data_IF_814196272880
#
_entry.id   IF_814196272880
#
_cell.length_a   1.000
_cell.length_b   1.000
_cell.length_c   1.000
_cell.angle_alpha   90.00
_cell.angle_beta   90.00
_cell.angle_gamma   90.00
#
_symmetry.space_group_name_H-M   'P 1'
#
loop_
_entity.id
_entity.type
_entity.pdbx_description
1 polymer ?
#
# COMPACT_ATOMS: atom_id res chain seq x y z
N UNK A 1 -47.49 -27.81 28.15
CA UNK A 1 -46.32 -27.83 27.67
C UNK A 1 -45.78 -26.92 27.40
N UNK A 2 -44.93 -26.21 28.57
CA UNK A 2 -44.30 -24.80 28.57
C UNK A 2 -43.09 -25.24 28.33
N UNK A 3 -42.62 -24.91 27.39
CA UNK A 3 -40.99 -24.68 27.01
C UNK A 3 -40.28 -23.97 27.40
N UNK A 4 -39.69 -24.53 28.96
CA UNK A 4 -38.80 -23.37 29.59
C UNK A 4 -37.45 -22.83 28.54
N UNK A 5 -37.38 -21.54 28.19
CA UNK A 5 -36.29 -21.23 27.46
C UNK A 5 -35.07 -21.38 28.67
N UNK A 6 -33.69 -21.94 28.19
CA UNK A 6 -33.23 -22.31 28.79
C UNK A 6 -32.05 -20.91 29.47
N UNK A 7 -32.16 -20.17 29.98
CA UNK A 7 -31.40 -19.20 30.27
C UNK A 7 -29.63 -19.03 30.28
N UNK A 8 -29.27 -20.33 30.06
CA UNK A 8 -28.08 -20.44 29.38
C UNK A 8 -27.70 -20.69 27.78
N UNK A 9 -28.94 -20.35 27.28
CA UNK A 9 -29.08 -20.53 25.59
C UNK A 9 -29.02 -19.35 25.78
N UNK A 10 -29.40 -18.43 26.16
CA UNK A 10 -30.01 -16.65 25.91
C UNK A 10 -28.64 -16.27 25.99
N UNK A 11 -27.86 -16.47 27.26
CA UNK A 11 -27.07 -15.80 27.72
C UNK A 11 -26.38 -15.75 26.82
N UNK A 12 -25.31 -17.14 26.03
CA UNK A 12 -24.60 -17.69 25.16
C UNK A 12 -24.63 -16.89 23.36
N UNK A 13 -26.20 -16.92 23.08
CA UNK A 13 -26.54 -16.02 22.25
C UNK A 13 -26.17 -14.25 22.38
N UNK A 14 -26.44 -14.08 23.27
CA UNK A 14 -25.91 -12.53 23.77
C UNK A 14 -24.44 -12.05 23.22
N UNK A 15 -23.84 -13.11 24.39
CA UNK A 15 -22.42 -13.13 24.46
C UNK A 15 -21.68 -13.48 22.79
N UNK A 16 -22.40 -14.08 21.67
CA UNK A 16 -22.18 -14.38 20.02
C UNK A 16 -22.71 -13.33 19.57
N UNK A 17 -23.79 -12.46 19.96
CA UNK A 17 -24.14 -10.99 19.42
C UNK A 17 -23.00 -9.85 19.94
N UNK A 18 -22.77 -10.08 20.94
CA UNK A 18 -21.71 -8.85 21.04
C UNK A 18 -20.35 -8.71 21.00
N UNK A 19 -19.86 -9.95 20.21
CA UNK A 19 -19.04 -10.36 20.19
C UNK A 19 -18.74 -9.91 18.37
N UNK A 20 -19.65 -10.77 17.81
CA UNK A 20 -20.29 -9.98 16.26
C UNK A 20 -19.73 -8.59 16.06
N UNK A 21 -20.73 -7.77 16.81
CA UNK A 21 -20.82 -6.24 16.40
C UNK A 21 -19.33 -5.59 16.68
N UNK A 22 -18.68 -5.95 17.72
CA UNK A 22 -17.48 -5.24 17.59
C UNK A 22 -16.38 -5.92 16.33
N UNK A 23 -16.50 -7.07 16.05
CA UNK A 23 -15.75 -7.37 14.90
C UNK A 23 -15.74 -6.79 13.56
N UNK A 24 -17.14 -6.49 13.15
CA UNK A 24 -17.00 -5.49 12.13
C UNK A 24 -16.79 -4.09 12.08
N UNK A 25 -16.34 -3.30 13.07
CA UNK A 25 -15.38 -2.22 13.32
C UNK A 25 -14.66 -1.40 13.48
N UNK A 26 -13.42 -3.23 13.26
CA UNK A 26 -11.98 -3.07 13.03
C UNK A 26 -12.16 -3.53 11.58
N UNK A 27 -13.00 -3.15 10.75
CA UNK A 27 -12.35 -4.00 9.04
C UNK A 27 -12.69 -2.41 8.27
N UNK A 28 -12.84 -1.49 8.65
CA UNK A 28 -13.24 -0.11 7.71
C UNK A 28 -11.70 0.78 8.07
N UNK A 29 -10.85 0.39 8.53
CA UNK A 29 -10.11 1.59 9.17
C UNK A 29 -8.54 1.88 8.15
N UNK A 30 -9.21 1.50 6.64
CA UNK A 30 -7.70 1.40 5.80
C UNK A 30 -8.19 2.37 5.08
N UNK A 31 -9.37 2.43 4.44
CA UNK A 31 -9.44 3.88 3.35
C UNK A 31 -9.69 5.25 3.78
N UNK A 32 -10.27 5.79 4.76
CA UNK A 32 -10.67 6.81 5.55
C UNK A 32 -9.51 7.42 6.25
N UNK A 33 -8.52 6.58 6.37
CA UNK A 33 -7.06 7.44 7.05
C UNK A 33 -7.24 8.67 6.08
N UNK A 34 -6.91 10.35 6.97
CA UNK A 34 -6.74 11.21 6.63
C UNK A 34 -5.43 11.45 5.49
N UNK A 35 -5.53 11.66 4.55
CA UNK A 35 -4.71 12.20 3.65
C UNK A 35 -3.99 13.70 3.27
N UNK A 36 -3.07 14.17 3.43
CA UNK A 36 -2.29 15.29 3.49
C UNK A 36 -2.69 15.83 1.87
N UNK A 37 -3.10 15.02 0.47
CA UNK A 37 -2.90 15.05 -0.82
C UNK A 37 -3.90 13.94 -1.03
N UNK A 38 -4.29 14.33 -2.37
CA UNK A 38 -5.36 12.75 -3.28
C UNK A 38 -4.45 11.76 -3.58
N UNK A 39 -4.83 11.17 -3.84
CA UNK A 39 -4.05 9.89 -4.46
C UNK A 39 -2.91 10.01 -5.72
N UNK A 40 -2.38 9.74 -5.57
CA UNK A 40 -1.12 10.10 -6.67
C UNK A 40 -1.57 8.14 -7.67
N UNK A 41 -2.89 8.84 -8.73
CA UNK A 41 -2.99 7.54 -9.18
C UNK A 41 -1.66 7.00 -10.03
N UNK A 42 -1.44 5.70 -10.51
CA UNK A 42 -0.66 5.11 -11.59
C UNK A 42 -1.37 3.90 -11.81
N UNK A 43 -1.35 4.27 -13.44
CA UNK A 43 -1.97 3.11 -13.79
C UNK A 43 -0.42 2.12 -14.13
N UNK A 44 -0.20 1.18 -14.23
CA UNK A 44 1.14 0.07 -13.84
C UNK A 44 1.87 0.13 -15.55
N UNK A 45 0.79 -0.41 -16.34
CA UNK A 45 1.02 -1.42 -17.30
C UNK A 45 1.16 0.02 -18.57
N UNK A 46 0.55 1.02 -18.50
CA UNK A 46 0.37 2.35 -19.14
C UNK A 46 1.31 3.01 -18.83
N UNK A 47 2.13 3.45 -17.90
CA UNK A 47 2.99 4.00 -17.54
C UNK A 47 3.96 3.13 -17.81
N UNK A 48 4.40 1.76 -17.71
CA UNK A 48 5.98 1.16 -18.34
C UNK A 48 5.42 0.97 -19.87
N UNK A 49 4.92 1.13 -20.25
CA UNK A 49 4.93 0.73 -21.91
C UNK A 49 5.26 2.17 -22.31
N UNK A 50 4.57 3.25 -22.05
CA UNK A 50 5.08 4.31 -21.94
C UNK A 50 6.35 5.05 -21.63
N UNK A 51 7.14 4.40 -20.80
CA UNK A 51 8.25 4.48 -20.53
C UNK A 51 9.30 3.37 -21.22
N UNK A 52 9.06 2.64 -21.85
CA UNK A 52 9.82 1.33 -22.32
C UNK A 52 10.64 0.59 -20.92
N UNK A 53 9.62 0.60 -20.05
CA UNK A 53 10.28 -0.23 -18.88
C UNK A 53 9.40 -1.22 -18.61
N UNK A 54 8.83 -2.45 -19.67
CA UNK A 54 8.06 -3.75 -19.27
C UNK A 54 9.14 -4.77 -19.04
N UNK A 55 10.41 -4.43 -19.42
CA UNK A 55 11.51 -5.52 -18.88
C UNK A 55 12.19 -5.40 -18.02
N UNK A 56 11.77 -3.82 -17.00
CA UNK A 56 12.78 -3.09 -16.46
C UNK A 56 11.76 -3.22 -14.61
N UNK A 57 11.43 -4.41 -14.30
CA UNK A 57 11.10 -4.62 -13.38
C UNK A 57 11.77 -4.65 -12.14
N UNK A 58 12.79 -4.77 -11.78
CA UNK A 58 13.88 -4.50 -10.87
C UNK A 58 14.41 -2.96 -10.45
N UNK A 59 13.68 -1.97 -11.59
CA UNK A 59 14.12 -0.77 -11.42
C UNK A 59 13.53 0.12 -10.05
N UNK A 60 11.73 -0.84 -9.93
CA UNK A 60 11.30 -0.25 -8.96
C UNK A 60 10.49 -1.20 -8.24
N UNK A 61 10.98 -2.33 -8.16
CA UNK A 61 10.53 -3.65 -7.57
C UNK A 61 11.92 -3.82 -7.14
N UNK A 62 12.78 -3.66 -6.65
CA UNK A 62 14.22 -3.78 -6.21
C UNK A 62 14.32 -4.68 -5.10
N UNK A 63 15.74 -5.11 -5.22
CA UNK A 63 16.27 -5.86 -3.97
C UNK A 63 17.66 -6.18 -3.54
N UNK A 64 17.78 -5.87 -2.16
CA UNK A 64 18.87 -5.41 -1.81
C UNK A 64 19.69 -7.07 -1.36
N UNK A 65 20.80 -7.46 -1.24
CA UNK A 65 21.55 -8.12 -0.61
C UNK A 65 22.00 -7.68 0.99
N UNK A 66 22.28 -8.82 1.65
CA UNK A 66 22.73 -8.45 3.07
C UNK A 66 23.85 -7.36 3.40
N UNK A 67 24.46 -6.99 2.45
CA UNK A 67 25.42 -6.13 2.07
C UNK A 67 24.93 -4.61 1.86
N UNK A 68 24.00 -4.61 1.34
CA UNK A 68 22.60 -3.39 1.22
C UNK A 68 23.33 -3.01 -0.88
N UNK A 69 23.62 -3.80 -1.09
CA UNK A 69 24.24 -3.89 -2.88
C UNK A 69 22.80 -4.15 -3.49
N UNK A 70 22.82 -3.66 -4.70
CA UNK A 70 21.39 -3.54 -5.71
C UNK A 70 21.46 -4.63 -6.31
N UNK A 71 20.73 -6.01 -6.08
CA UNK A 71 20.13 -6.99 -7.32
C UNK A 71 19.79 -6.85 -8.52
N UNK A 72 20.55 -6.70 -9.51
CA UNK A 72 19.73 -6.07 -10.38
C UNK A 72 18.90 -7.03 -11.33
N UNK A 73 19.69 -8.02 -11.22
CA UNK A 73 18.70 -9.40 -12.03
C UNK A 73 17.87 -10.18 -10.71
N UNK A 74 17.51 -9.44 -9.90
CA UNK A 74 16.08 -10.29 -9.34
C UNK A 74 15.35 -8.71 -8.42
N UNK A 75 14.14 -8.65 -8.77
CA UNK A 75 13.19 -8.23 -8.38
C UNK A 75 12.04 -8.95 -7.29
N UNK A 76 11.11 -8.21 -6.82
CA UNK A 76 10.28 -7.84 -5.20
C UNK A 76 8.52 -7.67 -6.16
N UNK A 77 7.86 -8.13 -7.33
CA UNK A 77 7.09 -7.91 -8.22
C UNK A 77 5.90 -8.01 -6.94
N UNK A 78 6.02 -9.43 -6.05
CA UNK A 78 5.08 -9.85 -5.34
C UNK A 78 4.87 -9.37 -4.48
N UNK A 79 5.47 -8.41 -3.68
CA UNK A 79 6.15 -7.63 -2.50
C UNK A 79 5.37 -5.77 -2.61
N UNK A 80 4.55 -5.51 -2.10
CA UNK A 80 4.35 -4.57 -1.77
C UNK A 80 5.56 -3.45 -0.60
N UNK A 81 5.54 -2.11 -1.58
CA UNK A 81 6.48 -1.35 -0.95
C UNK A 81 6.81 -1.23 0.14
N UNK A 82 6.08 -0.87 1.42
CA UNK A 82 5.32 -0.72 2.87
C UNK A 82 6.06 -1.87 3.61
N UNK A 83 6.04 -2.88 2.59
CA UNK A 83 6.60 -4.56 3.46
C UNK A 83 8.13 -4.26 4.18
N UNK A 84 8.97 -3.80 3.22
CA UNK A 84 10.06 -3.10 3.75
C UNK A 84 10.06 -1.82 4.38
N UNK A 85 9.64 -0.27 3.34
CA UNK A 85 9.84 0.58 4.11
C UNK A 85 9.35 1.42 5.01
N UNK A 86 7.87 0.73 5.72
CA UNK A 86 7.76 0.63 6.80
C UNK A 86 7.92 0.02 7.88
N UNK A 87 8.75 -1.32 7.79
CA UNK A 87 9.51 -1.63 8.71
C UNK A 87 10.85 -0.52 9.46
N UNK A 88 10.45 -0.39 10.53
CA UNK A 88 11.81 0.48 11.02
C UNK A 88 13.50 -0.16 11.27
N UNK A 89 13.20 -1.93 11.36
CA UNK A 89 14.13 -2.42 11.22
C UNK A 89 15.54 -2.35 10.22
N UNK A 90 14.89 -2.39 8.98
CA UNK A 90 15.37 -2.55 8.09
C UNK A 90 16.31 -1.29 7.52
N UNK A 91 16.09 0.27 8.91
CA UNK A 91 16.81 1.16 7.93
C UNK A 91 16.45 2.20 6.66
N UNK A 92 15.57 1.80 6.09
CA UNK A 92 15.75 2.48 4.67
C UNK A 92 14.65 3.58 4.91
N UNK A 93 14.64 4.02 3.60
CA UNK A 93 13.63 5.57 3.70
C UNK A 93 12.01 4.82 3.91
N UNK A 94 11.19 5.64 4.91
CA UNK A 94 9.33 5.63 4.74
C UNK A 94 9.05 5.26 3.66
N UNK A 95 7.91 4.75 3.22
CA UNK A 95 7.68 4.61 2.14
C UNK A 95 6.93 5.57 1.36
N UNK A 96 6.32 6.80 2.16
CA UNK A 96 6.56 7.74 1.41
C UNK A 96 7.27 8.95 0.53
N UNK A 97 8.68 8.64 1.20
CA UNK A 97 10.87 9.06 0.86
C UNK A 97 10.81 8.20 -0.25
N UNK A 98 10.23 6.72 -0.26
CA UNK A 98 10.44 5.89 -0.99
C UNK A 98 9.94 6.30 -2.41
N UNK A 99 8.33 6.26 -2.71
CA UNK A 99 7.80 7.12 -3.83
C UNK A 99 8.30 8.46 -4.20
N UNK A 100 8.25 9.20 -3.48
CA UNK A 100 9.02 10.15 -4.11
C UNK A 100 10.56 10.47 -4.82
N UNK A 101 11.62 9.76 -3.92
CA UNK A 101 12.89 9.40 -4.23
C UNK A 101 12.79 8.41 -5.80
N UNK A 102 12.19 7.11 -6.04
CA UNK A 102 12.27 6.56 -6.88
C UNK A 102 11.01 7.11 -8.18
N UNK A 103 9.66 7.53 -8.22
CA UNK A 103 9.47 8.25 -9.00
C UNK A 103 9.88 9.55 -9.52
N UNK A 104 9.61 10.65 -8.98
CA UNK A 104 9.92 12.00 -9.22
C UNK A 104 11.48 12.11 -9.35
N UNK A 105 12.31 11.10 -8.77
CA UNK A 105 14.24 11.17 -8.72
C UNK A 105 14.26 10.61 -10.64
N UNK A 106 13.50 9.52 -10.78
CA UNK A 106 13.24 9.00 -12.23
C UNK A 106 12.66 9.89 -13.28
N UNK A 107 11.80 10.49 -12.86
CA UNK A 107 11.08 11.21 -14.01
C UNK A 107 12.11 12.94 -14.28
N UNK A 108 12.41 13.49 -13.04
CA UNK A 108 13.58 14.34 -13.15
C UNK A 108 14.98 13.84 -13.97
N UNK A 109 15.64 12.35 -13.52
CA UNK A 109 16.75 12.07 -14.47
C UNK A 109 16.45 12.03 -15.61
N UNK A 110 15.42 11.56 -16.56
CA UNK A 110 15.13 11.10 -17.76
C UNK A 110 14.10 12.72 -18.36
N UNK A 111 14.06 13.61 -17.60
CA UNK A 111 13.13 14.87 -18.13
C UNK A 111 11.89 14.41 -18.42
N UNK A 112 11.29 13.73 -18.09
CA UNK A 112 10.14 13.41 -18.61
C UNK A 112 9.22 12.84 -17.16
N UNK A 113 7.58 12.98 -17.52
CA UNK A 113 6.89 12.96 -16.31
C UNK A 113 6.52 13.94 -15.20
N UNK A 114 5.40 13.54 -14.31
CA UNK A 114 4.93 14.73 -13.39
C UNK A 114 6.58 14.63 -12.68
N UNK A 115 6.90 16.03 -11.82
CA UNK A 115 7.78 16.71 -10.64
C UNK A 115 7.52 17.12 -9.79
N UNK A 116 5.73 18.24 -9.88
CA UNK A 116 5.74 18.91 -8.87
C UNK A 116 4.04 17.90 -7.93
N UNK A 117 4.14 18.57 -7.00
CA UNK A 117 3.18 17.52 -5.72
C UNK A 117 1.53 17.57 -7.06
N UNK A 118 0.88 18.92 -7.66
CA UNK A 118 -0.52 18.73 -8.49
C UNK A 118 -0.27 17.67 -9.01
N UNK A 119 0.73 17.40 -10.04
CA UNK A 119 0.60 16.74 -11.09
C UNK A 119 0.58 15.31 -10.68
N UNK A 120 1.08 14.48 -9.95
CA UNK A 120 1.26 13.38 -9.07
C UNK A 120 0.14 13.04 -8.08
N UNK A 121 -0.29 14.38 -7.81
CA UNK A 121 -1.61 14.27 -7.06
C UNK A 121 -2.36 14.82 -7.21
N UNK A 122 -2.96 15.13 -8.35
CA UNK A 122 -4.21 15.70 -9.04
C UNK A 122 -5.55 15.42 -8.09
N UNK A 123 -6.30 16.77 -7.99
CA UNK A 123 -7.41 16.99 -7.24
C UNK A 123 -8.79 16.45 -8.15
N UNK A 124 -8.50 16.78 -9.70
CA UNK A 124 -9.68 16.27 -10.49
C UNK A 124 -8.63 15.11 -11.23
N UNK A 125 -9.04 13.85 -11.19
CA UNK A 125 -8.13 12.98 -12.58
C UNK A 125 -9.72 12.24 -12.77
N UNK A 126 -9.83 11.75 -14.03
CA UNK A 126 -10.94 11.15 -15.00
C UNK A 126 -10.85 9.68 -14.15
#
# INVERSE_FOLDING_TARGET
MTRFLNPCLLALALLLAFTGAAFSSVLEESMDAPRTRPLSRFDHDTHNEAADLEESCALCHHLFDDEGMLLPDESSEETACRECHDDAAKGVPKTEAAFHNRCKGCHLSVQSGPITCGQCHAKDQP
#
